data_IF_538563461673
#
_entry.id   IF_538563461673
#
_cell.length_a   1.000
_cell.length_b   1.000
_cell.length_c   1.000
_cell.angle_alpha   90.00
_cell.angle_beta   90.00
_cell.angle_gamma   90.00
#
_symmetry.space_group_name_H-M   'P 1'
#
loop_
_entity.id
_entity.type
_entity.pdbx_description
1 polymer ?
#
# COMPACT_ATOMS: atom_id res chain seq x y z
N UNK A 1 -25.88 -1.97 18.80
CA UNK A 1 -25.31 -3.28 17.95
C UNK A 1 -25.77 -3.16 16.85
N UNK A 2 -25.57 -3.07 15.59
CA UNK A 2 -25.57 -3.52 14.12
C UNK A 2 -25.77 -5.08 13.88
N UNK A 3 -26.75 -5.40 13.44
CA UNK A 3 -26.81 -7.20 13.09
C UNK A 3 -26.97 -6.81 11.89
N UNK A 4 -25.46 -6.86 11.51
CA UNK A 4 -24.71 -7.27 10.27
C UNK A 4 -25.06 -8.57 9.77
N UNK A 5 -25.61 -8.80 8.92
CA UNK A 5 -25.64 -10.16 7.38
C UNK A 5 -24.56 -10.29 7.28
N UNK A 6 -24.12 -11.23 7.01
CA UNK A 6 -22.70 -11.80 6.28
C UNK A 6 -22.68 -11.59 4.83
N UNK A 7 -21.79 -10.90 4.57
CA UNK A 7 -21.64 -11.44 3.03
C UNK A 7 -20.71 -12.13 2.22
N UNK A 8 -20.90 -13.32 1.63
CA UNK A 8 -20.17 -14.58 1.19
C UNK A 8 -19.97 -14.05 -0.39
N UNK A 9 -18.76 -14.56 -0.62
CA UNK A 9 -18.49 -14.66 -2.49
C UNK A 9 -19.30 -15.92 -2.47
N UNK A 10 -20.00 -16.12 -3.65
CA UNK A 10 -20.38 -17.67 -4.66
C UNK A 10 -20.35 -17.45 -5.79
N UNK A 11 -19.78 -18.58 -6.50
CA UNK A 11 -20.06 -18.27 -8.52
C UNK A 11 -21.72 -18.42 -8.29
N UNK A 12 -22.08 -18.11 -9.54
CA UNK A 12 -22.88 -17.74 -9.92
C UNK A 12 -22.97 -17.51 -11.27
N UNK A 13 -22.97 -18.16 -12.10
CA UNK A 13 -23.07 -18.24 -13.83
C UNK A 13 -21.53 -18.04 -14.58
N UNK A 14 -20.42 -18.93 -13.45
CA UNK A 14 -19.58 -18.50 -13.94
C UNK A 14 -18.58 -16.97 -13.49
N UNK A 15 -19.36 -16.54 -12.68
CA UNK A 15 -18.90 -14.96 -12.05
C UNK A 15 -19.02 -14.86 -10.83
N UNK A 16 -18.13 -14.45 -10.27
CA UNK A 16 -18.19 -14.32 -8.61
C UNK A 16 -18.81 -12.89 -8.04
N UNK A 17 -20.16 -13.62 -7.70
CA UNK A 17 -20.82 -12.69 -7.12
C UNK A 17 -21.12 -12.75 -5.62
N UNK A 18 -21.70 -11.17 -5.13
CA UNK A 18 -21.70 -11.02 -3.25
C UNK A 18 -23.27 -11.95 -3.14
N UNK A 19 -23.23 -12.87 -2.30
CA UNK A 19 -24.16 -13.57 -1.82
C UNK A 19 -24.98 -13.13 0.07
N UNK A 20 -25.53 -13.50 0.31
CA UNK A 20 -26.14 -13.84 1.40
C UNK A 20 -26.71 -14.64 1.79
N UNK A 21 -26.82 -15.36 3.09
CA UNK A 21 -27.10 -16.85 3.58
C UNK A 21 -28.85 -16.00 3.70
N UNK A 22 -30.04 -16.65 2.61
CA UNK A 22 -31.46 -16.56 2.71
C UNK A 22 -31.62 -16.94 4.33
N UNK A 23 -31.54 -17.75 4.96
CA UNK A 23 -31.82 -18.27 6.36
C UNK A 23 -31.63 -16.75 7.42
N UNK A 24 -30.02 -16.63 7.13
CA UNK A 24 -29.80 -15.38 8.10
C UNK A 24 -30.57 -13.89 7.71
N UNK A 25 -30.93 -13.64 6.31
CA UNK A 25 -31.54 -12.60 6.10
C UNK A 25 -33.25 -12.86 6.62
N UNK A 26 -33.93 -14.35 6.52
CA UNK A 26 -35.28 -14.31 7.57
C UNK A 26 -35.15 -14.18 8.66
N UNK A 27 -34.07 -14.79 9.27
CA UNK A 27 -34.16 -14.32 10.98
C UNK A 27 -33.64 -12.91 11.33
N UNK A 28 -32.73 -11.84 10.34
CA UNK A 28 -32.32 -10.59 10.42
C UNK A 28 -33.84 -9.80 10.45
N UNK A 29 -34.97 -10.21 9.69
CA UNK A 29 -35.98 -9.71 9.16
C UNK A 29 -37.42 -10.12 10.04
N UNK A 30 -37.11 -10.96 10.92
CA UNK A 30 -38.12 -11.50 11.52
C UNK A 30 -39.24 -11.59 11.30
N UNK A 31 -38.89 -12.45 10.52
CA UNK A 31 -40.26 -13.38 9.59
C UNK A 31 -41.31 -14.09 10.24
N UNK A 32 -42.20 -13.75 10.28
CA UNK A 32 -43.34 -14.98 11.32
C UNK A 32 -43.44 -16.34 10.47
N UNK A 33 -43.42 -15.95 9.04
CA UNK A 33 -43.62 -17.67 8.30
C UNK A 33 -42.63 -18.00 8.45
N UNK A 34 -42.52 -19.56 8.62
CA UNK A 34 -41.17 -20.44 8.46
C UNK A 34 -40.49 -20.47 7.33
N UNK A 35 -39.11 -20.37 7.44
CA UNK A 35 -38.25 -20.33 6.33
C UNK A 35 -38.49 -21.08 4.54
N UNK A 36 -39.05 -22.27 4.92
CA UNK A 36 -39.12 -22.66 3.87
C UNK A 36 -40.48 -22.53 2.84
N UNK A 37 -41.36 -22.15 3.42
CA UNK A 37 -42.30 -21.90 2.55
C UNK A 37 -42.34 -20.20 2.08
N UNK A 38 -41.52 -19.41 3.36
CA UNK A 38 -40.96 -17.91 3.00
C UNK A 38 -40.78 -18.07 1.72
N UNK A 39 -39.07 -18.76 1.76
CA UNK A 39 -38.17 -18.17 0.36
C UNK A 39 -39.03 -18.54 -0.44
N UNK A 40 -39.77 -20.03 -0.75
CA UNK A 40 -40.55 -20.59 -1.68
C UNK A 40 -41.95 -19.92 -2.17
N UNK A 41 -42.23 -19.54 -1.57
CA UNK A 41 -43.35 -18.72 -1.91
C UNK A 41 -43.12 -17.26 -2.39
N UNK A 42 -41.96 -16.71 -1.94
CA UNK A 42 -40.86 -15.39 -2.41
C UNK A 42 -40.63 -15.63 -3.83
N UNK A 43 -39.71 -16.52 -4.00
CA UNK A 43 -39.40 -17.07 -5.18
C UNK A 43 -40.33 -17.14 -6.25
N UNK A 44 -41.22 -17.95 -5.67
CA UNK A 44 -42.81 -17.58 -6.58
C UNK A 44 -42.94 -16.65 -7.18
N UNK A 45 -43.22 -15.59 -6.29
CA UNK A 45 -44.45 -14.19 -6.24
C UNK A 45 -43.36 -13.33 -7.32
N UNK A 46 -42.08 -13.66 -6.98
CA UNK A 46 -41.60 -12.17 -7.43
C UNK A 46 -40.34 -12.50 -8.59
N UNK A 47 -40.97 -14.17 -9.13
CA UNK A 47 -39.85 -14.47 -10.25
C UNK A 47 -38.61 -14.67 -10.69
N UNK A 48 -38.27 -15.10 -8.97
CA UNK A 48 -36.71 -15.22 -8.49
C UNK A 48 -36.08 -16.68 -9.53
N UNK A 49 -35.00 -16.47 -10.71
CA UNK A 49 -34.22 -16.90 -11.33
C UNK A 49 -32.93 -17.84 -10.18
N UNK A 50 -33.00 -19.43 -10.58
CA UNK A 50 -31.81 -20.21 -10.04
C UNK A 50 -30.51 -20.17 -10.89
N UNK A 51 -29.81 -19.63 -10.10
CA UNK A 51 -28.36 -19.30 -11.26
C UNK A 51 -28.47 -18.00 -11.73
N UNK A 52 -29.37 -17.00 -11.77
CA UNK A 52 -29.34 -15.61 -11.69
C UNK A 52 -29.56 -15.08 -10.02
N UNK A 53 -30.42 -14.88 -9.68
CA UNK A 53 -30.90 -14.41 -8.64
C UNK A 53 -30.49 -15.03 -6.98
N UNK A 54 -30.33 -16.51 -7.44
CA UNK A 54 -30.21 -17.30 -6.34
C UNK A 54 -29.23 -18.52 -6.53
N UNK A 55 -28.42 -19.20 -6.02
CA UNK A 55 -27.77 -20.89 -5.99
C UNK A 55 -28.45 -21.64 -4.43
N UNK A 56 -29.14 -22.41 -4.75
CA UNK A 56 -29.07 -23.57 -3.56
C UNK A 56 -28.00 -24.69 -3.61
N UNK A 57 -28.13 -24.50 -1.86
CA UNK A 57 -26.84 -25.79 -1.80
C UNK A 57 -26.82 -26.87 -1.01
N UNK A 58 -27.07 -28.12 -0.58
CA UNK A 58 -27.49 -28.88 -0.27
C UNK A 58 -26.68 -29.72 0.95
N UNK A 59 -26.40 -29.32 2.04
CA UNK A 59 -26.23 -29.80 3.27
C UNK A 59 -26.86 -30.69 3.92
N UNK A 60 -26.09 -31.42 4.55
CA UNK A 60 -26.38 -32.74 5.30
C UNK A 60 -27.04 -32.81 6.76
N UNK A 61 -28.06 -32.21 7.47
CA UNK A 61 -28.33 -31.92 8.66
C UNK A 61 -28.39 -33.18 9.23
N UNK A 62 -27.42 -33.05 10.80
CA UNK A 62 -27.05 -34.10 11.62
C UNK A 62 -28.47 -34.58 12.20
N UNK A 63 -28.41 -36.15 12.42
CA UNK A 63 -29.93 -36.73 12.83
C UNK A 63 -30.07 -36.29 14.71
N UNK A 64 -31.51 -35.79 15.11
CA UNK A 64 -31.79 -35.11 16.07
C UNK A 64 -31.46 -36.62 17.35
N UNK A 65 -30.80 -36.33 17.85
CA UNK A 65 -30.26 -37.62 18.94
C UNK A 65 -31.23 -37.43 19.79
N UNK A 66 -31.78 -38.76 20.32
CA UNK A 66 -33.16 -38.99 20.72
C UNK A 66 -34.39 -39.33 20.10
N UNK A 67 -34.58 -39.59 18.38
CA UNK A 67 -35.32 -40.30 18.00
C UNK A 67 -35.48 -41.47 17.21
N UNK A 68 -36.19 -42.22 17.62
CA UNK A 68 -35.83 -43.79 16.73
C UNK A 68 -36.30 -43.24 15.52
N UNK A 69 -36.71 -42.17 14.95
CA UNK A 69 -36.30 -42.30 13.85
C UNK A 69 -36.26 -40.86 12.84
N UNK A 70 -34.79 -40.62 13.93
CA UNK A 70 -33.81 -39.82 13.44
C UNK A 70 -32.93 -40.34 11.69
N UNK A 71 -33.50 -40.02 10.77
CA UNK A 71 -32.83 -40.04 9.45
C UNK A 71 -31.79 -38.69 8.69
N UNK A 72 -30.83 -38.88 8.40
CA UNK A 72 -29.96 -37.93 7.93
C UNK A 72 -30.94 -36.98 7.31
N UNK A 73 -31.50 -35.72 7.55
CA UNK A 73 -32.17 -35.39 6.39
C UNK A 73 -31.14 -33.92 5.71
N UNK A 74 -31.73 -33.90 3.99
CA UNK A 74 -31.23 -32.82 2.87
C UNK A 74 -31.43 -31.74 3.62
N UNK A 75 -30.76 -30.53 4.00
CA UNK A 75 -30.85 -29.24 4.56
C UNK A 75 -30.72 -28.40 3.09
N UNK A 76 -31.92 -28.25 2.01
CA UNK A 76 -31.69 -26.82 1.57
C UNK A 76 -31.07 -25.13 1.74
N UNK A 77 -30.02 -24.76 1.61
CA UNK A 77 -29.98 -24.09 1.74
C UNK A 77 -29.74 -23.24 0.51
N UNK A 78 -29.87 -21.37 0.51
CA UNK A 78 -30.15 -20.85 -0.61
C UNK A 78 -29.14 -19.30 -0.23
N UNK A 79 -28.44 -19.09 -1.08
CA UNK A 79 -27.59 -18.03 -1.41
C UNK A 79 -28.02 -17.26 -2.20
N UNK A 80 -28.50 -15.80 -2.11
CA UNK A 80 -29.16 -15.10 -2.97
C UNK A 80 -28.18 -13.92 -2.91
N UNK A 81 -28.40 -13.32 -4.27
CA UNK A 81 -27.43 -12.10 -4.57
C UNK A 81 -28.14 -10.63 -3.88
N UNK A 82 -27.12 -9.90 -3.98
CA UNK A 82 -27.05 -8.63 -3.04
C UNK A 82 -28.52 -8.28 -3.53
N UNK A 83 -28.86 -7.88 -4.85
CA UNK A 83 -29.99 -7.34 -5.18
C UNK A 83 -31.36 -7.85 -5.15
N UNK A 84 -31.35 -9.32 -5.07
CA UNK A 84 -32.76 -10.14 -4.38
C UNK A 84 -32.75 -9.90 -2.89
N UNK A 85 -31.99 -10.05 -2.22
CA UNK A 85 -32.06 -9.85 -0.81
C UNK A 85 -32.33 -8.51 -0.30
N UNK A 86 -31.97 -7.27 -0.90
CA UNK A 86 -32.37 -5.78 -1.18
C UNK A 86 -34.06 -6.14 -0.94
N UNK A 87 -34.64 -6.47 -2.08
CA UNK A 87 -35.75 -6.51 -2.99
C UNK A 87 -36.47 -7.06 -1.55
N UNK A 88 -36.37 -8.04 -1.40
CA UNK A 88 -36.83 -9.05 -0.24
C UNK A 88 -37.42 -8.71 1.03
N UNK A 89 -36.17 -7.60 1.62
CA UNK A 89 -36.17 -6.55 2.35
C UNK A 89 -37.24 -5.49 2.33
N UNK A 90 -37.29 -5.27 1.11
CA UNK A 90 -38.02 -3.91 1.09
C UNK A 90 -39.48 -4.80 0.84
N UNK A 91 -39.95 -5.93 0.63
CA UNK A 91 -41.38 -6.71 0.30
C UNK A 91 -41.61 -6.87 1.85
N UNK A 92 -41.14 -7.60 2.73
CA UNK A 92 -41.59 -8.09 4.15
C UNK A 92 -42.42 -6.88 4.82
N UNK A 93 -42.75 -5.75 4.62
CA UNK A 93 -43.89 -4.75 5.09
C UNK A 93 -43.85 -4.69 6.95
N UNK A 94 -42.76 -5.05 7.11
CA UNK A 94 -42.26 -4.65 8.79
C UNK A 94 -41.06 -3.60 8.91
N UNK A 95 -40.73 -3.63 10.52
CA UNK A 95 -40.09 -2.73 10.75
C UNK A 95 -38.59 -2.40 10.71
N UNK A 96 -37.72 -4.15 9.90
CA UNK A 96 -36.52 -4.14 9.67
C UNK A 96 -36.47 -3.95 8.14
N UNK A 97 -37.68 -4.27 7.31
CA UNK A 97 -37.66 -3.85 6.05
C UNK A 97 -37.81 -2.13 5.77
N UNK A 98 -38.13 -1.45 6.63
CA UNK A 98 -38.48 -0.23 6.81
C UNK A 98 -37.21 0.57 6.94
N UNK A 99 -36.49 -0.26 7.78
CA UNK A 99 -35.25 0.15 8.16
C UNK A 99 -34.61 -0.09 7.03
N UNK A 100 -34.28 -1.22 6.63
CA UNK A 100 -33.34 -1.38 5.48
C UNK A 100 -33.86 -0.88 4.11
N UNK A 101 -35.11 -0.26 3.80
CA UNK A 101 -35.85 0.75 2.69
C UNK A 101 -34.59 1.97 3.30
N UNK A 102 -35.01 2.50 4.15
CA UNK A 102 -34.79 3.78 4.56
C UNK A 102 -33.02 3.74 4.50
N UNK A 103 -32.28 3.02 4.74
CA UNK A 103 -31.15 3.12 4.59
C UNK A 103 -30.04 2.98 3.24
N UNK A 104 -30.89 2.64 2.48
CA UNK A 104 -30.55 2.12 0.71
C UNK A 104 -31.07 3.44 0.12
N UNK A 105 -32.12 4.17 0.37
CA UNK A 105 -32.45 5.68 0.11
C UNK A 105 -31.20 6.92 0.61
N UNK A 106 -30.78 6.77 1.54
CA UNK A 106 -30.02 7.67 2.17
C UNK A 106 -28.20 7.21 1.33
N UNK A 107 -28.17 6.00 1.10
CA UNK A 107 -27.14 5.52 0.31
C UNK A 107 -27.41 5.88 -0.80
N UNK A 108 -27.64 6.29 -1.88
CA UNK A 108 -28.74 6.42 -2.48
C UNK A 108 -28.27 8.05 -2.63
N UNK A 109 -28.84 9.26 -1.72
CA UNK A 109 -28.47 10.35 -1.61
C UNK A 109 -27.16 10.49 -1.10
N UNK A 110 -26.91 9.91 -0.57
CA UNK A 110 -25.32 10.35 -0.62
C UNK A 110 -24.43 9.91 -1.34
N UNK A 111 -24.81 9.09 -2.42
CA UNK A 111 -23.97 8.36 -3.88
C UNK A 111 -24.64 9.72 -4.65
N UNK A 112 -25.57 10.50 -5.20
CA UNK A 112 -26.10 11.21 -5.79
C UNK A 112 -25.48 12.09 -5.80
N UNK A 113 -25.26 13.02 -4.29
CA UNK A 113 -24.61 14.02 -3.43
C UNK A 113 -22.76 14.02 -4.16
N UNK A 114 -22.28 12.75 -4.29
CA UNK A 114 -21.04 12.80 -4.54
C UNK A 114 -20.91 12.76 -6.13
N UNK A 115 -21.59 12.42 -6.85
CA UNK A 115 -21.27 12.07 -8.35
C UNK A 115 -21.67 13.84 -9.01
N UNK A 116 -22.46 14.92 -7.69
CA UNK A 116 -23.00 16.36 -8.35
C UNK A 116 -21.08 17.04 -8.17
N UNK A 117 -20.59 17.11 -8.27
CA UNK A 117 -19.30 18.41 -8.55
C UNK A 117 -18.20 17.63 -9.63
N UNK A 118 -19.11 17.32 -10.90
CA UNK A 118 -18.40 17.08 -12.10
C UNK A 118 -18.21 19.15 -12.41
N UNK A 119 -16.77 18.36 -12.51
CA UNK A 119 -16.18 20.02 -13.07
C UNK A 119 -16.41 20.04 -14.45
N UNK A 120 -17.46 20.81 -15.22
CA UNK A 120 -17.49 21.14 -16.43
C UNK A 120 -15.99 21.48 -16.95
N UNK A 121 -15.58 20.45 -17.29
CA UNK A 121 -14.25 20.95 -18.52
C UNK A 121 -14.56 21.72 -19.92
N UNK A 122 -15.78 21.52 -20.39
CA UNK A 122 -16.18 22.11 -21.49
C UNK A 122 -16.70 23.83 -21.36
N UNK A 123 -16.35 23.93 -20.03
CA UNK A 123 -16.50 25.74 -19.91
C UNK A 123 -15.35 26.34 -20.01
N UNK A 124 -15.24 27.55 -20.70
CA UNK A 124 -13.33 28.22 -21.48
C UNK A 124 -12.92 28.55 -19.67
N UNK A 125 -13.69 28.90 -19.44
CA UNK A 125 -13.41 30.05 -18.02
C UNK A 125 -12.64 29.13 -16.60
N UNK A 126 -13.01 27.56 -17.11
CA UNK A 126 -12.89 26.90 -16.21
C UNK A 126 -11.72 26.27 -15.91
N UNK A 127 -11.13 25.96 -18.08
CA UNK A 127 -10.19 25.56 -18.38
C UNK A 127 -8.95 26.82 -18.50
N UNK A 128 -9.46 28.25 -18.62
CA UNK A 128 -8.30 28.97 -18.82
C UNK A 128 -7.85 29.20 -17.02
N UNK A 129 -8.53 29.23 -15.66
CA UNK A 129 -8.10 29.40 -14.45
C UNK A 129 -7.09 28.02 -14.36
N UNK A 130 -7.25 26.56 -15.07
CA UNK A 130 -6.52 25.52 -15.02
C UNK A 130 -5.18 26.00 -15.36
N UNK A 131 -5.23 26.25 -17.03
CA UNK A 131 -4.12 26.97 -17.67
C UNK A 131 -3.36 27.98 -17.06
N UNK A 132 -3.91 28.92 -16.37
CA UNK A 132 -3.23 29.89 -15.76
C UNK A 132 -2.45 29.18 -14.19
N UNK A 133 -2.90 28.88 -14.00
CA UNK A 133 -2.33 27.91 -12.59
C UNK A 133 -1.38 27.30 -13.08
N UNK A 134 -1.33 26.67 -13.77
CA UNK A 134 -0.17 25.33 -14.39
C UNK A 134 1.18 26.16 -15.22
N UNK A 135 0.41 27.27 -15.36
CA UNK A 135 1.63 28.92 -16.11
C UNK A 135 2.11 29.05 -14.97
N UNK A 136 1.89 29.31 -13.89
CA UNK A 136 2.36 29.95 -12.92
C UNK A 136 3.20 29.09 -12.05
N UNK A 137 2.54 28.32 -12.11
CA UNK A 137 3.73 27.14 -11.39
C UNK A 137 4.88 26.36 -12.60
N UNK A 138 4.61 26.83 -13.57
CA UNK A 138 5.68 26.09 -14.60
C UNK A 138 6.67 27.31 -13.97
N UNK A 139 6.20 28.60 -14.38
CA UNK A 139 7.53 29.61 -14.17
C UNK A 139 8.17 29.76 -13.12
N UNK A 140 7.35 29.68 -11.89
CA UNK A 140 8.24 29.67 -10.21
C UNK A 140 9.31 28.49 -10.30
N UNK A 141 8.89 27.34 -11.47
CA UNK A 141 9.65 26.48 -10.79
C UNK A 141 10.89 26.46 -11.72
N UNK A 142 10.92 27.28 -12.95
CA UNK A 142 12.16 27.85 -13.78
C UNK A 142 12.48 28.93 -13.33
N UNK A 143 12.18 29.65 -12.63
CA UNK A 143 12.90 30.69 -12.03
C UNK A 143 13.56 29.84 -10.65
N UNK A 144 13.01 29.17 -9.87
CA UNK A 144 13.82 28.06 -8.96
C UNK A 144 15.33 27.48 -9.68
N UNK A 145 15.11 26.77 -11.00
CA UNK A 145 15.64 26.36 -11.53
C UNK A 145 17.20 27.43 -11.15
N UNK A 146 16.41 28.23 -12.63
CA UNK A 146 17.89 29.56 -12.50
C UNK A 146 18.46 30.05 -11.82
N UNK A 147 18.02 30.29 -10.22
CA UNK A 147 18.46 30.70 -9.00
C UNK A 147 19.69 29.44 -9.10
N UNK A 148 18.87 27.93 -8.98
CA UNK A 148 19.72 26.92 -8.09
C UNK A 148 21.20 26.24 -9.24
N UNK A 149 20.96 26.93 -10.26
CA UNK A 149 21.71 26.01 -11.30
C UNK A 149 23.18 26.83 -11.15
N UNK A 150 23.66 28.17 -10.93
CA UNK A 150 25.07 28.65 -10.24
C UNK A 150 25.35 28.19 -9.06
N UNK A 151 24.02 28.00 -8.31
CA UNK A 151 24.66 27.35 -6.92
C UNK A 151 25.42 26.25 -7.32
N UNK A 152 24.42 25.06 -7.60
CA UNK A 152 25.20 23.73 -7.43
C UNK A 152 26.05 23.94 -8.81
N UNK A 153 26.55 24.52 -10.14
CA UNK A 153 27.99 24.57 -10.53
C UNK A 153 28.81 25.63 -9.80
N UNK A 154 29.05 26.14 -8.83
CA UNK A 154 29.65 27.13 -7.80
C UNK A 154 29.99 26.03 -6.92
N UNK A 155 28.87 25.44 -6.30
CA UNK A 155 29.53 24.12 -5.52
C UNK A 155 30.22 22.96 -6.38
N UNK A 156 29.96 22.54 -7.46
CA UNK A 156 30.80 21.83 -8.05
C UNK A 156 32.13 22.23 -8.69
N UNK A 157 32.16 23.36 -9.04
CA UNK A 157 33.76 24.11 -9.33
C UNK A 157 34.24 24.56 -8.03
N UNK A 158 33.75 24.45 -6.81
CA UNK A 158 34.66 24.15 -5.68
C UNK A 158 34.89 22.96 -4.95
N UNK A 159 34.66 22.11 -5.54
CA UNK A 159 35.21 20.93 -5.41
C UNK A 159 36.14 20.41 -6.43
N UNK A 160 37.28 21.43 -6.52
CA UNK A 160 38.37 21.27 -7.15
C UNK A 160 39.58 20.55 -6.23
N UNK A 161 39.82 19.88 -6.99
CA UNK A 161 41.29 19.24 -7.19
C UNK A 161 42.12 18.85 -5.59
N UNK A 162 41.86 17.65 -5.25
CA UNK A 162 42.08 16.86 -4.08
C UNK A 162 41.21 15.64 -3.45
N UNK A 163 40.44 15.21 -3.87
CA UNK A 163 39.12 15.06 -3.04
C UNK A 163 39.27 13.50 -2.51
N UNK A 164 40.03 13.23 -2.39
CA UNK A 164 40.94 11.42 -1.43
C UNK A 164 40.64 11.60 -0.17
N UNK A 165 39.90 11.72 0.59
CA UNK A 165 39.28 12.20 1.68
C UNK A 165 39.61 10.74 2.77
N UNK A 166 40.58 10.61 3.82
CA UNK A 166 40.82 9.58 4.93
C UNK A 166 39.78 9.58 5.40
N UNK A 167 39.16 8.25 6.24
CA UNK A 167 37.87 8.40 7.02
C UNK A 167 37.72 9.33 8.31
N UNK A 168 38.81 9.81 8.54
CA UNK A 168 39.33 11.04 10.28
C UNK A 168 38.90 12.28 9.44
N UNK A 169 39.14 12.01 8.17
CA UNK A 169 39.14 13.94 7.49
C UNK A 169 37.97 13.90 6.83
N UNK A 170 37.27 12.60 6.49
CA UNK A 170 35.64 12.74 5.75
C UNK A 170 34.94 12.62 7.04
N UNK A 171 34.68 12.24 8.11
CA UNK A 171 34.19 12.45 9.03
C UNK A 171 33.51 13.58 9.81
N UNK A 172 35.16 14.59 9.65
CA UNK A 172 34.90 16.04 10.50
C UNK A 172 34.16 16.63 9.46
N UNK A 173 34.72 16.48 7.76
CA UNK A 173 33.68 17.09 7.04
C UNK A 173 31.92 16.83 7.37
N UNK A 174 32.01 15.22 7.44
CA UNK A 174 29.96 15.56 7.46
C UNK A 174 29.43 15.96 9.18
N UNK A 175 30.82 16.71 10.03
CA UNK A 175 30.18 16.71 11.11
C UNK A 175 30.04 15.52 12.71
N UNK A 176 30.62 14.52 11.94
CA UNK A 176 30.52 13.16 12.62
C UNK A 176 31.79 12.77 13.28
N UNK A 177 31.76 11.89 14.26
CA UNK A 177 32.49 10.93 15.05
C UNK A 177 33.22 10.05 14.11
N UNK A 178 34.51 9.56 13.43
CA UNK A 178 34.84 8.56 12.93
C UNK A 178 34.39 7.17 13.25
N UNK A 179 34.41 7.06 14.43
CA UNK A 179 33.65 5.91 14.91
C UNK A 179 32.46 5.87 14.25
N UNK A 180 31.49 6.80 14.31
CA UNK A 180 30.54 6.81 13.86
C UNK A 180 30.05 6.57 12.35
N UNK A 181 31.02 7.37 11.32
CA UNK A 181 31.13 7.31 10.06
C UNK A 181 31.15 5.92 9.71
N UNK A 182 32.62 5.18 10.36
CA UNK A 182 33.05 4.02 9.80
C UNK A 182 31.57 2.67 10.20
N UNK A 183 31.24 2.39 11.39
CA UNK A 183 30.18 2.28 11.49
C UNK A 183 28.46 2.31 10.52
N UNK A 184 28.68 3.83 10.55
CA UNK A 184 27.52 4.05 9.20
C UNK A 184 28.07 3.59 7.43
N UNK A 185 29.38 3.61 7.33
CA UNK A 185 29.78 2.93 6.16
C UNK A 185 29.67 1.39 6.01
N UNK A 186 30.18 0.55 6.78
CA UNK A 186 29.66 -0.75 7.30
C UNK A 186 28.42 -1.45 7.12
N UNK A 187 27.82 -0.40 7.96
CA UNK A 187 25.91 -0.83 7.72
C UNK A 187 25.41 -0.83 6.26
N UNK A 188 25.60 0.51 5.94
CA UNK A 188 25.14 1.17 4.59
C UNK A 188 25.64 0.33 3.39
N UNK A 189 26.60 -0.97 3.36
CA UNK A 189 27.75 -1.61 2.35
C UNK A 189 28.16 -0.66 1.85
N UNK A 190 29.35 0.33 2.34
CA UNK A 190 29.87 1.38 1.80
C UNK A 190 31.32 0.87 1.61
N UNK A 191 31.92 -0.19 2.78
CA UNK A 191 32.43 -0.72 2.88
C UNK A 191 32.78 -1.78 3.69
N UNK A 192 33.42 -2.31 3.77
CA UNK A 192 33.71 -3.92 4.71
C UNK A 192 35.05 -3.60 5.60
N UNK A 193 35.67 -4.96 6.02
CA UNK A 193 36.54 -5.19 7.37
C UNK A 193 37.47 -6.67 6.16
N UNK A 194 38.44 -6.30 6.01
CA UNK A 194 39.04 -7.71 5.31
C UNK A 194 39.77 -8.34 6.27
N UNK A 195 39.13 -10.02 6.20
CA UNK A 195 39.15 -11.07 6.54
C UNK A 195 40.88 -10.99 7.91
N UNK A 196 42.13 -10.75 7.01
CA UNK A 196 43.80 -11.11 7.24
C UNK A 196 43.66 -9.79 8.29
N UNK A 197 43.46 -8.38 8.15
CA UNK A 197 44.39 -6.84 8.34
C UNK A 197 43.30 -6.28 9.22
N UNK A 198 42.03 -6.36 9.51
CA UNK A 198 40.80 -5.58 10.04
C UNK A 198 40.73 -4.34 9.29
N UNK A 199 41.08 -4.27 8.27
CA UNK A 199 40.94 -2.67 7.68
C UNK A 199 39.98 -3.12 6.70
N UNK A 200 39.37 -1.55 7.28
CA UNK A 200 38.41 -1.02 6.00
C UNK A 200 38.53 -1.11 4.53
N UNK A 201 38.19 -1.47 3.79
CA UNK A 201 37.91 -1.78 2.50
C UNK A 201 37.17 -1.22 1.54
N UNK A 202 36.58 0.06 0.48
CA UNK A 202 35.25 0.01 -0.33
C UNK A 202 34.74 -1.07 -0.70
N UNK A 203 33.71 -1.01 -1.27
CA UNK A 203 33.11 -2.47 -1.96
C UNK A 203 33.27 -1.44 -3.27
N UNK A 204 33.63 -2.86 -4.29
CA UNK A 204 34.33 -2.65 -5.54
C UNK A 204 33.13 -1.63 -6.36
N UNK A 205 31.49 -1.38 -6.07
CA UNK A 205 30.53 -1.11 -6.91
C UNK A 205 30.49 0.74 -6.52
N UNK A 206 31.25 0.95 -5.07
CA UNK A 206 31.22 2.01 -4.81
C UNK A 206 32.60 2.65 -5.49
N UNK A 207 33.59 1.96 -5.48
CA UNK A 207 34.83 2.36 -6.46
C UNK A 207 34.11 2.79 -7.80
N UNK A 208 33.89 1.80 -8.85
CA UNK A 208 33.38 1.78 -9.47
C UNK A 208 32.51 3.03 -10.13
N UNK A 209 31.58 3.65 -9.01
CA UNK A 209 30.19 4.52 -8.93
C UNK A 209 31.35 6.34 -9.12
N UNK A 210 32.85 6.02 -8.64
CA UNK A 210 33.36 7.37 -8.35
C UNK A 210 33.40 7.94 -6.87
N UNK A 211 32.86 7.03 -5.96
CA UNK A 211 32.05 7.39 -4.32
C UNK A 211 33.29 7.25 -3.34
N UNK A 212 34.53 5.79 -3.88
CA UNK A 212 35.27 6.19 -2.48
C UNK A 212 36.32 4.98 -4.00
N UNK A 213 37.75 4.88 -3.34
CA UNK A 213 38.89 4.78 -3.88
C UNK A 213 40.03 4.32 -2.37
N UNK A 214 40.87 3.33 -3.46
CA UNK A 214 41.79 2.64 -2.44
C UNK A 214 43.19 2.41 -2.82
N UNK A 215 43.82 3.42 -2.18
CA UNK A 215 45.29 3.72 -2.62
C UNK A 215 46.11 3.09 -1.78
N UNK A 216 47.31 2.10 -2.31
CA UNK A 216 48.45 1.99 -1.38
C UNK A 216 49.22 3.01 -0.80
N UNK A 217 49.87 2.53 0.24
CA UNK A 217 50.66 3.57 0.99
C UNK A 217 51.76 2.45 1.39
N UNK A 218 52.63 3.00 1.26
CA UNK A 218 54.06 1.99 2.16
C UNK A 218 54.48 2.70 3.37
N UNK A 219 54.12 1.48 4.42
CA UNK A 219 54.27 2.09 6.23
C UNK A 219 55.80 0.84 6.10
N UNK A 220 56.66 1.57 6.68
CA UNK A 220 57.58 0.75 7.80
C UNK A 220 56.84 0.34 9.02
N UNK A 221 57.52 -1.05 9.57
CA UNK A 221 57.53 -1.57 10.33
C UNK A 221 58.87 -1.56 11.46
N UNK A 222 58.49 -1.68 12.66
CA UNK A 222 59.64 -1.74 13.81
C UNK A 222 60.55 -2.56 13.40
N UNK A 223 60.61 -3.38 12.87
CA UNK A 223 61.58 -3.59 12.63
C UNK A 223 62.24 -3.66 11.20
N UNK A 224 61.86 -2.42 10.76
CA UNK A 224 62.69 -1.82 9.20
C UNK A 224 61.93 -2.23 8.13
N UNK A 225 61.40 -3.31 7.94
CA UNK A 225 60.53 -3.93 6.97
C UNK A 225 59.54 -2.95 6.57
N UNK A 226 59.60 -3.00 4.95
CA UNK A 226 58.40 -2.03 4.13
C UNK A 226 57.10 -2.86 3.72
N UNK A 227 56.23 -2.03 4.30
CA UNK A 227 54.84 -2.92 3.75
C UNK A 227 53.96 -2.32 3.09
N UNK A 228 53.41 -2.99 1.74
CA UNK A 228 52.26 -2.27 1.26
C UNK A 228 50.92 -2.33 1.99
N UNK A 229 50.60 -0.89 1.84
CA UNK A 229 49.10 -0.62 2.78
C UNK A 229 47.86 -0.73 2.04
N UNK A 230 46.77 -1.03 2.14
CA UNK A 230 45.70 -0.07 1.45
C UNK A 230 44.85 0.78 2.22
N UNK A 231 44.71 1.84 1.84
CA UNK A 231 43.67 2.89 2.70
C UNK A 231 42.64 3.28 1.82
N UNK A 232 41.62 2.92 2.31
CA UNK A 232 40.16 3.59 2.10
C UNK A 232 40.02 4.97 1.93
N UNK A 233 39.72 5.55 0.98
CA UNK A 233 39.57 7.13 0.51
C UNK A 233 38.46 7.19 0.41
N UNK A 234 37.29 8.29 0.67
CA UNK A 234 36.22 9.06 0.68
C UNK A 234 35.92 10.00 -0.54
N UNK A 235 35.65 9.91 -1.86
CA UNK A 235 35.82 11.01 -2.88
C UNK A 235 34.65 12.01 -2.32
N UNK A 236 35.21 13.62 -3.14
CA UNK A 236 33.97 14.85 -2.70
C UNK A 236 32.44 14.37 -2.99
N UNK A 237 32.59 13.45 -4.41
CA UNK A 237 31.21 12.91 -4.53
C UNK A 237 30.74 11.87 -3.62
N UNK A 238 31.14 11.14 -3.27
CA UNK A 238 30.73 9.91 -1.62
C UNK A 238 30.42 10.17 -0.78
N UNK A 239 31.42 12.40 -0.59
CA UNK A 239 31.13 12.86 0.74
C UNK A 239 29.40 13.77 0.61
N UNK A 240 29.01 13.82 -0.76
CA UNK A 240 27.83 14.48 -0.94
C UNK A 240 26.85 13.47 -0.68
N UNK A 241 27.09 12.41 -1.43
CA UNK A 241 25.82 11.03 -1.29
C UNK A 241 25.62 11.11 -0.08
N UNK A 242 26.91 10.80 1.14
CA UNK A 242 26.85 10.41 2.24
C UNK A 242 26.12 11.73 3.23
N UNK A 243 26.09 12.74 2.76
CA UNK A 243 25.29 13.94 3.36
C UNK A 243 24.29 13.65 2.79
N UNK A 244 23.85 13.78 2.02
CA UNK A 244 22.31 13.16 1.62
C UNK A 244 21.60 11.68 2.55
N UNK A 245 22.16 10.65 2.25
CA UNK A 245 21.76 9.83 2.74
C UNK A 245 21.68 10.04 4.43
N UNK A 246 22.57 10.38 5.00
CA UNK A 246 22.42 10.70 6.54
C UNK A 246 21.72 11.34 6.75
N UNK A 247 21.04 12.92 5.89
CA UNK A 247 20.33 13.61 6.56
C UNK A 247 18.67 13.01 6.47
N UNK A 248 18.55 12.34 5.26
CA UNK A 248 17.62 11.09 5.32
C UNK A 248 16.78 10.23 6.23
N UNK A 249 17.68 9.90 7.02
CA UNK A 249 18.08 9.19 8.10
C UNK A 249 17.43 9.90 9.63
N UNK A 250 17.73 11.44 9.91
CA UNK A 250 17.64 11.54 10.67
C UNK A 250 16.15 12.44 11.12
N UNK A 251 15.24 11.96 9.58
CA UNK A 251 13.98 12.63 9.48
C UNK A 251 12.68 11.86 9.75
N UNK A 252 13.59 10.43 10.07
CA UNK A 252 12.58 9.28 10.50
C UNK A 252 12.99 9.14 11.97
#
# INVERSE_FOLDING_TARGET
MEALIAIHNNTINQETVQTVNARELHAFLEVGKDFSTWIKDRINQYEFEEGKDFIKTQDLRSPKLGSAKSRVVLAINYHLTLDMAKELAMVERNEKGKQARQYFIDCERKAKQITTSQIDYSNPQVMLGFFTHLKNENERKDHIIAELIPKAEALERLKRSDGMFGITQAAKMLGLLPKDLTSRLLNNYWAYRSGMDKRLLPYQDKINKGLMDCEPHTIQTISGRKKTVLSTKITSKGLARLSEQFQKQTLH
#
